data_IF_545061027271
#
_entry.id   IF_545061027271
#
_cell.length_a   1.000
_cell.length_b   1.000
_cell.length_c   1.000
_cell.angle_alpha   90.00
_cell.angle_beta   90.00
_cell.angle_gamma   90.00
#
_symmetry.space_group_name_H-M   'P 1'
#
loop_
_entity.id
_entity.type
_entity.pdbx_description
1 polymer ?
#
# COMPACT_ATOMS: atom_id res chain seq x y z
N UNK A 1 34.84 9.69 -63.49
CA UNK A 1 35.88 9.38 -62.97
C UNK A 1 34.80 9.30 -61.40
N UNK A 2 34.44 8.01 -61.22
CA UNK A 2 34.98 7.27 -60.12
C UNK A 2 35.33 7.86 -58.55
N UNK A 3 34.59 7.27 -57.81
CA UNK A 3 35.33 7.67 -56.47
C UNK A 3 34.42 8.50 -55.71
N UNK A 4 33.46 8.25 -54.09
CA UNK A 4 33.87 7.17 -53.18
C UNK A 4 32.62 6.52 -52.98
N UNK A 5 32.79 5.74 -51.99
CA UNK A 5 31.34 4.39 -51.07
C UNK A 5 31.87 4.94 -49.69
N UNK A 6 30.72 4.84 -48.77
CA UNK A 6 30.40 4.68 -47.61
C UNK A 6 31.86 4.94 -46.29
N UNK A 7 31.29 5.67 -45.88
CA UNK A 7 31.34 5.34 -44.16
C UNK A 7 30.65 5.31 -43.38
N UNK A 8 30.45 4.05 -43.31
CA UNK A 8 29.34 3.44 -41.81
C UNK A 8 30.50 4.20 -39.97
N UNK A 9 29.14 4.99 -39.91
CA UNK A 9 29.66 5.06 -38.60
C UNK A 9 29.59 3.84 -37.53
N UNK A 10 30.37 3.30 -37.27
CA UNK A 10 30.63 2.34 -36.03
C UNK A 10 29.06 2.59 -34.81
N UNK A 11 28.49 1.35 -34.77
CA UNK A 11 27.98 1.57 -33.19
C UNK A 11 29.12 1.74 -32.32
N UNK A 12 28.35 2.88 -31.23
CA UNK A 12 28.77 3.48 -30.13
C UNK A 12 29.21 2.12 -29.41
N UNK A 13 30.24 2.03 -28.96
CA UNK A 13 30.93 0.49 -28.12
C UNK A 13 30.20 0.58 -26.73
N UNK A 14 28.78 -0.59 -26.70
CA UNK A 14 28.27 -0.84 -25.17
C UNK A 14 29.97 -0.39 -23.82
N UNK A 15 29.27 0.34 -23.36
CA UNK A 15 30.30 0.10 -21.66
C UNK A 15 31.09 -1.26 -21.51
N UNK A 16 31.70 -1.92 -21.48
CA UNK A 16 32.20 -3.03 -20.93
C UNK A 16 31.62 -3.14 -19.41
N UNK A 17 30.60 -4.04 -18.80
CA UNK A 17 30.17 -4.34 -17.75
C UNK A 17 32.07 -4.71 -17.21
N UNK A 18 32.06 -3.10 -16.29
CA UNK A 18 33.04 -3.12 -15.62
C UNK A 18 32.94 -4.39 -14.30
N UNK A 19 33.75 -5.04 -14.31
CA UNK A 19 34.37 -6.80 -13.21
C UNK A 19 33.92 -6.05 -11.71
N UNK A 20 32.74 -4.75 -11.29
CA UNK A 20 32.57 -4.70 -9.71
C UNK A 20 32.50 -6.01 -9.00
N UNK A 21 33.56 -5.80 -8.03
CA UNK A 21 33.85 -7.07 -7.00
C UNK A 21 32.16 -7.43 -6.62
N UNK A 22 31.65 -8.40 -6.27
CA UNK A 22 31.07 -9.39 -5.74
C UNK A 22 30.21 -8.89 -4.11
N UNK A 23 29.63 -7.50 -4.55
CA UNK A 23 28.54 -7.46 -3.69
C UNK A 23 27.29 -6.77 -4.94
N UNK A 24 26.15 -8.15 -4.93
CA UNK A 24 25.17 -8.06 -5.67
C UNK A 24 23.99 -7.36 -4.65
N UNK A 25 24.08 -6.26 -4.60
CA UNK A 25 23.15 -5.39 -3.63
C UNK A 25 21.83 -5.99 -4.70
N UNK A 26 21.26 -6.18 -4.08
CA UNK A 26 19.30 -6.61 -5.05
C UNK A 26 18.90 -5.28 -5.42
N UNK A 27 18.84 -4.43 -6.42
CA UNK A 27 18.56 -3.51 -7.20
C UNK A 27 16.92 -3.12 -6.89
N UNK A 28 16.21 -4.16 -6.32
CA UNK A 28 14.59 -4.26 -5.71
C UNK A 28 14.42 -3.41 -4.32
N UNK A 29 15.71 -3.33 -3.18
CA UNK A 29 16.01 -2.63 -2.16
C UNK A 29 17.13 -1.49 -2.07
N UNK A 30 17.18 -0.88 -3.08
CA UNK A 30 18.08 0.20 -3.40
C UNK A 30 17.53 1.10 -3.67
N UNK A 31 17.73 2.21 -2.94
CA UNK A 31 17.61 3.55 -3.25
C UNK A 31 17.20 4.15 -4.93
N UNK A 32 16.23 4.51 -5.53
CA UNK A 32 16.71 5.59 -6.84
C UNK A 32 17.11 6.59 -6.78
N UNK A 33 18.35 6.67 -7.53
CA UNK A 33 18.96 7.69 -6.98
C UNK A 33 18.57 9.44 -7.55
N UNK A 34 17.58 9.44 -8.55
CA UNK A 34 16.85 10.63 -9.18
C UNK A 34 15.89 10.49 -8.79
N UNK A 35 15.10 11.53 -8.26
CA UNK A 35 13.56 11.84 -8.08
C UNK A 35 12.71 11.60 -9.02
N UNK A 36 13.20 12.17 -10.44
CA UNK A 36 12.46 11.87 -11.62
C UNK A 36 13.36 11.37 -13.12
N UNK A 37 12.73 10.56 -13.62
CA UNK A 37 13.20 10.38 -14.76
C UNK A 37 12.35 9.89 -15.95
N UNK A 38 12.40 10.39 -17.13
CA UNK A 38 11.47 10.13 -18.02
C UNK A 38 12.51 9.43 -19.51
N UNK A 39 12.47 8.84 -20.39
CA UNK A 39 12.61 8.07 -21.46
C UNK A 39 11.84 7.14 -22.78
N UNK A 40 12.28 6.98 -23.56
CA UNK A 40 11.42 6.03 -24.49
C UNK A 40 12.70 5.04 -24.31
N UNK A 41 12.00 3.77 -24.14
CA UNK A 41 12.79 2.33 -24.22
C UNK A 41 12.84 1.56 -25.46
N UNK A 42 13.89 1.57 -25.30
CA UNK A 42 13.98 -0.06 -26.35
C UNK A 42 13.45 -1.18 -26.63
N UNK A 43 11.99 -1.14 -27.79
CA UNK A 43 11.28 -2.84 -27.53
C UNK A 43 11.87 -3.81 -28.15
N UNK A 44 12.04 -4.66 -27.48
CA UNK A 44 12.67 -6.07 -28.05
C UNK A 44 10.90 -6.80 -28.47
N UNK A 45 10.97 -7.36 -29.75
CA UNK A 45 9.34 -7.59 -29.47
C UNK A 45 8.52 -7.27 -30.43
N UNK A 46 7.16 -7.45 -30.43
CA UNK A 46 6.10 -6.31 -30.94
C UNK A 46 4.80 -6.05 -29.67
N UNK A 47 4.86 -4.39 -29.79
CA UNK A 47 3.60 -4.73 -29.15
C UNK A 47 2.54 -4.83 -29.77
N UNK A 48 1.54 -5.55 -28.56
CA UNK A 48 0.08 -5.47 -29.80
C UNK A 48 -0.59 -3.97 -29.98
N UNK A 49 -1.02 -3.86 -31.23
CA UNK A 49 -1.42 -2.49 -31.43
C UNK A 49 -2.80 -2.07 -31.01
N UNK A 50 -3.58 -2.71 -30.01
CA UNK A 50 -4.92 -2.77 -28.59
C UNK A 50 -4.54 -2.43 -27.86
N UNK A 51 -3.26 -2.33 -27.13
CA UNK A 51 -2.17 -1.77 -25.91
C UNK A 51 -1.83 -0.47 -26.13
N UNK A 52 -2.56 0.12 -25.97
CA UNK A 52 -2.49 1.80 -25.99
C UNK A 52 -3.11 2.39 -24.72
N UNK A 53 -2.09 3.10 -23.54
CA UNK A 53 -2.22 3.71 -22.57
C UNK A 53 -1.54 3.78 -21.33
N UNK A 54 -1.28 4.09 -20.11
CA UNK A 54 -0.81 4.02 -19.06
C UNK A 54 -1.15 2.94 -18.12
N UNK A 55 0.46 1.89 -17.70
CA UNK A 55 0.98 1.68 -16.67
C UNK A 55 1.06 2.56 -15.62
N UNK A 56 0.45 2.33 -14.55
CA UNK A 56 1.30 2.82 -13.25
C UNK A 56 1.53 1.78 -12.09
N UNK A 57 2.58 2.13 -11.38
CA UNK A 57 2.46 1.54 -10.23
C UNK A 57 3.29 2.26 -9.63
N UNK A 58 3.03 2.07 -8.39
CA UNK A 58 3.48 2.58 -6.68
C UNK A 58 4.10 2.04 -5.94
N UNK A 59 4.99 2.24 -5.11
CA UNK A 59 5.73 1.61 -4.29
C UNK A 59 7.07 2.54 -3.11
N UNK A 60 7.56 1.57 -2.77
CA UNK A 60 8.65 2.33 -2.03
C UNK A 60 10.13 2.43 -2.97
N UNK A 61 10.65 3.81 -3.42
CA UNK A 61 11.95 4.24 -4.07
C UNK A 61 13.23 4.61 -3.23
N UNK A 62 12.76 4.94 -2.04
CA UNK A 62 13.53 5.87 -1.44
C UNK A 62 13.86 5.05 0.07
N UNK A 63 15.05 4.55 0.62
CA UNK A 63 15.33 3.63 1.62
C UNK A 63 16.32 4.10 2.72
N UNK A 64 16.97 5.11 2.68
CA UNK A 64 17.38 5.99 3.70
C UNK A 64 17.48 7.42 3.33
N UNK A 65 17.83 7.90 4.42
CA UNK A 65 17.68 10.08 4.57
C UNK A 65 19.18 10.27 5.13
N UNK A 66 19.98 10.78 4.60
CA UNK A 66 20.93 10.59 5.50
C UNK A 66 21.60 9.37 5.64
N UNK A 67 22.16 9.58 7.16
CA UNK A 67 22.89 8.63 7.46
C UNK A 67 21.75 7.42 8.43
N UNK A 68 20.20 7.97 8.61
CA UNK A 68 19.25 6.99 8.51
C UNK A 68 18.72 5.51 7.57
N UNK A 69 18.78 4.44 8.15
CA UNK A 69 17.95 3.79 6.51
C UNK A 69 16.43 2.48 7.33
N UNK A 70 16.18 2.77 6.59
CA UNK A 70 14.56 2.23 6.98
C UNK A 70 14.73 0.87 7.62
N UNK A 71 14.08 0.12 8.18
CA UNK A 71 14.13 -1.28 8.25
C UNK A 71 13.42 -2.22 7.49
N UNK A 72 12.21 -1.92 6.94
CA UNK A 72 11.21 -2.29 6.68
C UNK A 72 11.18 -1.92 5.21
N UNK A 73 10.39 -2.71 4.94
CA UNK A 73 9.78 -2.99 3.22
C UNK A 73 8.53 -1.89 3.15
N UNK A 74 7.79 -2.05 3.83
CA UNK A 74 6.55 -0.99 4.04
C UNK A 74 6.80 0.95 4.51
N UNK A 75 8.27 1.06 5.05
CA UNK A 75 8.73 2.15 5.19
C UNK A 75 9.08 3.32 4.25
N UNK A 76 9.79 2.50 3.11
CA UNK A 76 10.33 3.07 2.12
C UNK A 76 9.68 4.34 1.81
N UNK A 77 10.00 5.56 1.44
CA UNK A 77 9.23 6.46 0.50
C UNK A 77 8.85 6.48 -0.74
N UNK A 78 7.62 6.54 -0.88
CA UNK A 78 6.67 6.37 -2.16
C UNK A 78 7.53 7.07 -3.77
N UNK A 79 7.41 6.21 -4.10
CA UNK A 79 7.89 6.52 -5.88
C UNK A 79 7.05 5.70 -6.99
N UNK A 80 6.02 6.48 -7.94
CA UNK A 80 5.66 6.23 -8.78
C UNK A 80 6.28 5.80 -10.44
N UNK A 81 6.07 5.12 -11.08
CA UNK A 81 6.58 4.58 -12.22
C UNK A 81 5.64 4.44 -12.78
N UNK A 82 5.92 4.65 -14.46
CA UNK A 82 5.08 4.93 -15.45
C UNK A 82 5.71 4.04 -16.42
N UNK A 83 4.65 2.98 -17.45
CA UNK A 83 5.08 2.82 -18.64
C UNK A 83 3.74 3.15 -19.71
N UNK A 84 3.55 4.05 -20.49
CA UNK A 84 3.26 4.24 -21.31
C UNK A 84 3.69 3.95 -22.64
N UNK A 85 2.54 3.40 -23.64
CA UNK A 85 2.38 2.56 -24.41
C UNK A 85 1.40 3.19 -25.39
N UNK A 86 1.91 3.72 -26.77
CA UNK A 86 1.41 4.15 -27.90
C UNK A 86 1.73 3.59 -29.03
N UNK A 87 0.29 3.42 -29.56
CA UNK A 87 -0.19 3.12 -31.30
C UNK A 87 0.88 2.57 -32.36
N UNK A 88 1.66 3.52 -32.07
CA UNK A 88 3.05 2.46 -33.15
C UNK A 88 4.13 2.10 -32.89
N UNK A 89 3.51 1.45 -31.22
CA UNK A 89 4.77 0.91 -30.66
C UNK A 89 5.95 1.29 -30.03
N UNK A 90 5.94 2.73 -29.68
CA UNK A 90 6.79 3.60 -29.15
C UNK A 90 6.20 3.26 -27.58
N UNK A 91 7.07 3.17 -26.64
CA UNK A 91 7.18 2.71 -25.26
C UNK A 91 7.59 4.27 -24.57
N UNK A 92 7.02 4.61 -23.15
CA UNK A 92 7.84 6.12 -22.33
C UNK A 92 7.35 5.35 -20.89
N UNK A 93 8.66 5.70 -20.97
CA UNK A 93 8.74 4.89 -19.37
C UNK A 93 9.19 6.02 -18.65
N UNK A 94 8.94 6.10 -17.25
CA UNK A 94 9.34 7.31 -16.09
C UNK A 94 9.58 6.85 -14.89
N UNK A 95 9.99 7.71 -14.41
CA UNK A 95 9.66 7.53 -12.40
C UNK A 95 9.32 8.94 -12.04
N UNK A 96 9.01 9.07 -10.70
CA UNK A 96 9.31 9.87 -9.92
C UNK A 96 8.84 10.13 -8.55
N UNK A 97 9.67 10.30 -7.72
CA UNK A 97 9.43 10.70 -6.11
C UNK A 97 8.00 11.49 -6.22
N UNK A 98 7.17 10.61 -5.15
CA UNK A 98 5.36 11.52 -4.52
C UNK A 98 6.31 12.49 -3.35
N UNK A 99 5.88 13.79 -3.60
CA UNK A 99 6.36 14.76 -2.74
C UNK A 99 5.42 14.98 -1.26
N UNK A 100 5.51 13.97 -0.46
CA UNK A 100 4.78 13.96 0.59
C UNK A 100 5.12 14.72 1.66
N UNK A 101 4.32 15.38 2.46
CA UNK A 101 5.15 15.95 3.89
C UNK A 101 5.91 15.16 4.35
N UNK A 102 5.79 13.90 4.82
CA UNK A 102 6.92 13.33 5.27
C UNK A 102 8.26 13.05 4.57
N UNK A 103 8.13 12.53 3.17
CA UNK A 103 9.30 12.65 2.70
C UNK A 103 9.86 14.33 2.19
N UNK A 104 9.08 15.42 2.19
CA UNK A 104 9.57 16.72 2.11
C UNK A 104 10.54 17.03 3.54
N UNK A 105 9.86 16.51 4.88
CA UNK A 105 10.13 16.93 5.50
C UNK A 105 11.47 16.20 6.00
N UNK A 106 11.41 14.69 6.10
CA UNK A 106 12.67 13.99 5.84
C UNK A 106 14.10 14.26 5.18
N UNK A 107 13.77 14.71 3.87
CA UNK A 107 14.90 15.68 3.36
C UNK A 107 15.49 16.40 3.92
N UNK A 108 14.78 17.40 4.46
CA UNK A 108 14.99 19.21 4.84
C UNK A 108 15.98 18.67 5.43
N UNK A 109 15.04 17.68 6.65
CA UNK A 109 15.80 17.51 8.02
C UNK A 109 17.30 16.39 8.39
N UNK A 110 17.20 15.54 6.92
CA UNK A 110 17.99 14.72 7.09
C UNK A 110 17.64 13.90 8.07
N UNK A 111 16.64 13.37 8.63
CA UNK A 111 16.46 12.70 9.53
C UNK A 111 14.70 11.80 9.35
N UNK A 112 14.34 10.90 10.01
CA UNK A 112 13.09 10.10 10.29
C UNK A 112 12.06 11.84 11.27
N UNK A 113 11.20 11.88 10.39
CA UNK A 113 10.08 13.20 10.62
C UNK A 113 8.65 13.01 11.02
N UNK A 114 8.06 11.45 10.48
CA UNK A 114 6.89 10.85 10.73
C UNK A 114 6.85 9.47 11.31
N UNK A 115 6.00 9.24 11.82
CA UNK A 115 5.68 7.29 12.06
C UNK A 115 5.60 6.63 11.11
N UNK A 116 6.44 5.85 10.48
CA UNK A 116 5.64 4.72 9.43
C UNK A 116 5.85 3.19 9.64
N UNK A 117 5.43 2.61 9.30
CA UNK A 117 4.95 1.16 9.49
C UNK A 117 5.55 0.65 10.94
N UNK A 118 7.10 1.10 11.01
CA UNK A 118 7.91 -0.44 11.87
C UNK A 118 8.55 0.48 12.93
N UNK A 119 8.67 2.48 12.32
CA UNK A 119 10.18 2.96 13.00
C UNK A 119 8.81 4.41 13.35
N UNK A 120 9.48 4.95 14.67
CA UNK A 120 9.20 6.05 14.87
C UNK A 120 10.22 7.20 14.79
N UNK A 121 10.18 8.79 15.23
CA UNK A 121 10.91 9.36 14.97
C UNK A 121 11.22 9.21 16.65
N UNK A 122 12.16 9.58 17.81
CA UNK A 122 12.69 9.17 18.76
C UNK A 122 12.52 10.49 19.63
N UNK A 123 12.40 11.08 20.35
CA UNK A 123 11.82 12.31 21.22
C UNK A 123 13.49 12.50 22.03
N UNK A 124 13.53 13.44 21.97
CA UNK A 124 14.88 13.91 22.59
C UNK A 124 15.05 14.23 24.01
N UNK A 125 13.87 14.44 24.76
CA UNK A 125 13.25 14.48 25.88
C UNK A 125 11.98 14.44 26.54
N UNK A 126 11.66 14.21 27.04
CA UNK A 126 9.90 14.52 27.84
C UNK A 126 9.06 15.29 27.84
N UNK A 127 9.25 16.43 27.49
CA UNK A 127 8.76 17.43 26.77
C UNK A 127 8.37 17.12 25.55
N UNK A 128 9.24 16.70 24.65
CA UNK A 128 9.25 16.51 23.23
C UNK A 128 8.55 15.29 23.10
N UNK A 129 8.28 14.56 23.92
CA UNK A 129 7.31 12.94 23.95
C UNK A 129 6.34 13.38 24.24
N UNK A 130 5.68 14.33 25.70
CA UNK A 130 4.27 14.91 25.35
C UNK A 130 4.29 15.70 24.17
N UNK A 131 4.62 16.18 23.60
CA UNK A 131 4.13 17.09 22.61
C UNK A 131 3.98 15.86 21.05
N UNK A 132 4.93 15.08 20.86
CA UNK A 132 4.68 13.73 19.84
C UNK A 132 3.49 12.91 20.52
N UNK A 133 3.04 12.64 21.54
CA UNK A 133 1.27 12.37 21.96
C UNK A 133 0.48 13.55 21.77
N UNK A 134 0.48 14.57 22.01
CA UNK A 134 -0.56 15.45 21.30
C UNK A 134 -0.80 15.37 20.00
N UNK A 135 0.43 15.15 18.96
CA UNK A 135 0.95 15.01 17.80
C UNK A 135 -0.02 13.90 17.01
N UNK A 136 0.47 12.59 17.90
CA UNK A 136 -0.46 11.02 17.37
C UNK A 136 -2.30 11.43 17.71
N UNK A 137 -2.36 12.00 18.84
CA UNK A 137 -3.65 11.84 19.24
C UNK A 137 -4.69 12.90 18.06
N UNK A 138 -4.33 14.06 17.35
CA UNK A 138 -4.35 14.79 16.12
C UNK A 138 -4.07 14.17 15.18
N UNK A 139 -3.51 12.92 14.70
CA UNK A 139 -3.03 12.33 13.43
C UNK A 139 -1.82 12.95 13.04
N UNK A 140 -1.39 14.78 13.85
CA UNK A 140 -0.44 15.09 13.01
C UNK A 140 0.77 14.53 13.08
N UNK A 141 1.46 13.57 13.36
CA UNK A 141 2.80 12.59 13.61
C UNK A 141 2.00 11.86 12.79
N UNK A 142 1.14 11.14 12.24
CA UNK A 142 1.56 9.72 11.40
C UNK A 142 1.39 10.16 9.57
N UNK A 143 2.50 9.41 9.00
CA UNK A 143 3.00 9.79 8.32
C UNK A 143 1.41 10.03 6.83
N UNK A 144 1.63 10.63 5.86
CA UNK A 144 1.00 10.64 4.55
C UNK A 144 1.89 9.75 3.48
N UNK A 145 3.19 9.19 3.73
CA UNK A 145 4.08 8.69 2.63
C UNK A 145 3.09 7.30 1.87
N UNK A 146 2.13 7.98 0.75
CA UNK A 146 1.34 7.06 0.39
C UNK A 146 2.21 5.97 -0.64
N UNK A 147 3.15 4.84 -0.34
CA UNK A 147 3.31 4.10 -0.75
C UNK A 147 2.88 2.40 -1.11
N UNK A 148 1.68 2.15 -0.58
CA UNK A 148 1.40 1.07 -0.88
C UNK A 148 0.48 0.86 -2.19
N UNK A 149 -0.63 1.85 -2.50
CA UNK A 149 -1.55 1.67 -3.66
C UNK A 149 -1.68 2.52 -4.28
N UNK A 150 -2.12 2.55 -5.75
CA UNK A 150 -2.40 3.40 -6.48
C UNK A 150 -3.71 3.01 -7.38
N UNK A 151 -4.63 3.66 -7.23
CA UNK A 151 -6.23 3.57 -7.98
C UNK A 151 -6.62 4.77 -8.20
N UNK A 152 -7.66 4.62 -9.18
CA UNK A 152 -8.35 5.48 -10.81
C UNK A 152 -9.57 5.18 -9.91
N UNK A 153 -9.86 6.44 -9.58
CA UNK A 153 -11.11 6.80 -9.06
C UNK A 153 -12.43 6.98 -10.54
N UNK A 154 -13.79 6.51 -10.43
CA UNK A 154 -14.62 6.62 -11.17
C UNK A 154 -15.03 7.48 -12.28
N UNK A 155 -14.60 9.01 -11.33
CA UNK A 155 -13.76 9.96 -12.27
C UNK A 155 -12.97 10.35 -12.82
N UNK A 156 -12.03 9.45 -12.83
CA UNK A 156 -10.75 10.01 -13.63
C UNK A 156 -9.76 10.34 -12.74
N UNK A 157 -9.94 10.77 -11.62
CA UNK A 157 -8.65 11.23 -10.64
C UNK A 157 -7.88 9.77 -10.42
N UNK A 158 -6.60 9.97 -10.17
CA UNK A 158 -5.46 9.31 -9.98
C UNK A 158 -5.14 9.39 -8.08
N UNK A 159 -5.27 8.33 -7.41
CA UNK A 159 -4.88 8.93 -5.73
C UNK A 159 -4.08 7.50 -5.57
N UNK A 160 -2.94 7.86 -4.93
CA UNK A 160 -1.90 6.81 -4.26
C UNK A 160 -2.47 6.80 -2.44
N UNK A 161 -1.94 5.78 -2.03
CA UNK A 161 -2.60 5.16 -0.71
C UNK A 161 -1.89 5.10 -0.02
N UNK A 162 -1.44 4.82 1.19
CA UNK A 162 -1.21 3.66 2.83
C UNK A 162 -2.28 3.52 3.51
N UNK A 163 -2.18 2.95 4.59
CA UNK A 163 -3.16 2.91 6.04
C UNK A 163 -3.34 3.84 6.55
N UNK A 164 -2.19 4.68 6.34
CA UNK A 164 -3.29 6.44 6.87
C UNK A 164 -3.94 7.55 6.25
N UNK A 165 -5.17 7.68 6.53
CA UNK A 165 -6.34 8.56 5.77
C UNK A 165 -5.64 9.44 5.14
N UNK A 166 -4.74 10.10 6.35
CA UNK A 166 -3.76 11.66 5.92
C UNK A 166 -2.97 11.32 4.39
N UNK A 167 -2.25 9.90 4.49
CA UNK A 167 -1.57 9.39 3.22
C UNK A 167 -2.47 9.26 2.03
N UNK A 168 -3.35 9.64 2.16
CA UNK A 168 -4.01 9.94 0.44
C UNK A 168 -3.68 10.98 -0.37
N UNK A 169 -3.02 10.85 -1.17
CA UNK A 169 -2.57 11.37 -2.38
C UNK A 169 -3.02 11.84 -3.55
N UNK A 170 -3.23 13.06 -4.44
CA UNK A 170 -3.50 13.21 -5.92
C UNK A 170 -2.61 13.03 -6.56
N UNK A 171 -2.32 12.18 -7.94
CA UNK A 171 -1.04 12.51 -8.53
C UNK A 171 -1.77 13.04 -10.14
N UNK A 172 -0.60 13.42 -10.42
CA UNK A 172 -1.25 13.40 -12.26
C UNK A 172 -0.47 12.44 -12.86
N UNK A 173 -1.52 11.36 -13.42
CA UNK A 173 -1.22 10.38 -14.33
C UNK A 173 0.20 10.51 -15.79
N UNK A 174 -0.04 11.65 -15.71
CA UNK A 174 0.90 11.67 -17.21
C UNK A 174 2.08 12.10 -16.93
N UNK A 175 2.27 13.24 -16.12
CA UNK A 175 3.51 13.75 -15.16
C UNK A 175 4.44 13.19 -14.37
N UNK A 176 3.48 12.46 -13.78
CA UNK A 176 3.90 11.94 -12.19
C UNK A 176 4.07 13.26 -10.98
N UNK A 177 3.41 14.57 -11.42
CA UNK A 177 3.28 15.38 -10.45
C UNK A 177 2.26 14.45 -9.17
N UNK A 178 3.26 14.89 -7.91
CA UNK A 178 1.81 15.31 -6.44
C UNK A 178 0.93 16.27 -6.99
N UNK A 179 -0.31 16.59 -7.38
CA UNK A 179 -0.88 17.27 -7.24
C UNK A 179 -1.41 17.92 -5.68
N UNK A 180 -1.56 17.20 -4.56
CA UNK A 180 -1.72 17.32 -3.54
C UNK A 180 -2.49 16.27 -2.81
N UNK A 181 -2.69 16.79 -1.23
CA UNK A 181 -3.81 15.84 -0.57
C UNK A 181 -4.97 15.40 -1.05
N UNK A 182 -5.16 13.56 -1.27
CA UNK A 182 -7.02 13.64 -1.11
C UNK A 182 -7.39 13.65 0.25
N UNK A 183 -8.39 14.71 0.57
CA UNK A 183 -8.94 14.82 1.55
C UNK A 183 -10.45 14.32 1.67
N UNK A 184 -10.87 14.45 2.29
CA UNK A 184 -12.23 13.48 2.75
C UNK A 184 -12.78 14.82 3.21
N UNK A 185 -14.29 14.75 2.97
CA UNK A 185 -14.99 15.95 3.16
C UNK A 185 -16.01 15.19 4.16
N UNK A 186 -16.12 14.20 4.94
CA UNK A 186 -17.08 13.76 5.44
C UNK A 186 -16.99 13.59 6.96
N UNK A 187 -17.13 13.49 8.07
CA UNK A 187 -17.04 13.84 9.58
C UNK A 187 -16.75 12.12 9.76
N UNK A 188 -16.39 11.30 9.39
CA UNK A 188 -16.70 9.86 9.83
C UNK A 188 -15.03 9.68 10.81
N UNK A 189 -14.36 10.86 10.91
CA UNK A 189 -13.50 10.56 11.88
C UNK A 189 -12.12 9.51 11.74
N UNK A 190 -11.24 9.24 12.56
CA UNK A 190 -10.32 8.00 12.82
C UNK A 190 -8.94 8.47 11.92
N UNK A 191 -8.18 7.77 12.14
CA UNK A 191 -7.26 8.19 11.41
C UNK A 191 -6.78 6.95 10.11
N UNK A 192 -6.99 6.07 9.98
CA UNK A 192 -6.66 4.71 9.74
C UNK A 192 -7.87 4.01 8.32
N UNK A 193 -6.99 3.61 7.31
CA UNK A 193 -7.92 2.74 6.49
C UNK A 193 -7.08 1.51 5.98
N UNK A 194 -8.02 0.51 5.44
CA UNK A 194 -7.84 -0.25 4.58
C UNK A 194 -6.81 0.70 3.34
N UNK A 195 -5.43 -0.28 3.39
CA UNK A 195 -4.96 0.24 1.51
C UNK A 195 -5.50 0.05 0.21
N UNK A 196 -6.02 -1.27 0.37
CA UNK A 196 -6.94 -1.85 -0.64
C UNK A 196 -8.28 -1.88 -1.16
N UNK A 197 -8.96 -0.28 -1.21
CA UNK A 197 -10.41 -0.23 -1.63
C UNK A 197 -10.59 -0.58 -2.58
N UNK A 198 -11.78 -0.87 -2.88
CA UNK A 198 -11.91 -1.76 -3.63
C UNK A 198 -12.93 -0.83 -5.04
N UNK A 199 -12.49 0.02 -6.31
CA UNK A 199 -13.02 0.68 -7.26
C UNK A 199 -13.29 0.36 -8.12
N UNK A 200 -14.28 0.44 -8.48
CA UNK A 200 -15.41 0.35 -9.77
C UNK A 200 -15.94 1.64 -9.78
N UNK A 201 -15.97 2.27 -11.03
CA UNK A 201 -16.78 3.05 -12.07
C UNK A 201 -17.51 3.88 -11.29
N UNK A 202 -18.55 3.34 -10.41
CA UNK A 202 -19.10 3.82 -9.85
C UNK A 202 -19.45 3.86 -8.30
N UNK A 203 -18.07 3.44 -7.27
CA UNK A 203 -18.16 3.16 -6.23
C UNK A 203 -16.67 2.73 -6.27
N UNK A 204 -16.19 3.95 -5.24
CA UNK A 204 -15.38 3.84 -4.13
C UNK A 204 -15.42 3.06 -2.63
N UNK A 205 -15.21 1.82 -2.31
CA UNK A 205 -15.08 0.77 -1.02
C UNK A 205 -14.03 0.66 -0.58
N UNK A 206 -14.05 1.11 1.03
CA UNK A 206 -13.32 0.54 2.03
C UNK A 206 -13.39 0.77 3.51
N UNK A 207 -13.00 -0.21 4.19
CA UNK A 207 -13.06 -0.11 5.30
C UNK A 207 -12.36 0.87 6.77
N UNK A 208 -12.94 1.60 7.66
CA UNK A 208 -12.26 2.34 8.48
C UNK A 208 -11.77 1.50 9.55
N UNK A 209 -10.72 1.01 10.36
CA UNK A 209 -10.99 0.32 11.49
C UNK A 209 -11.02 1.77 12.37
N UNK A 210 -12.07 1.35 13.69
CA UNK A 210 -12.33 2.45 14.59
C UNK A 210 -11.62 1.74 16.33
N UNK A 211 -10.22 2.74 16.30
CA UNK A 211 -10.11 2.38 17.64
C UNK A 211 -10.59 3.05 18.90
N UNK A 212 -11.67 3.83 18.67
CA UNK A 212 -12.11 4.11 19.68
C UNK A 212 -13.59 3.04 20.70
N UNK A 213 -14.07 3.07 19.02
CA UNK A 213 -15.11 1.75 19.18
C UNK A 213 -14.95 0.47 18.56
N UNK A 214 -13.99 -0.58 18.91
CA UNK A 214 -13.54 -1.51 18.18
C UNK A 214 -14.04 -2.35 17.24
N UNK A 215 -13.76 -2.09 16.14
CA UNK A 215 -14.92 -2.34 15.12
C UNK A 215 -14.13 -2.01 13.55
N UNK A 216 -14.79 -2.17 12.65
CA UNK A 216 -14.62 -1.57 11.18
C UNK A 216 -15.98 -1.33 10.66
N UNK A 217 -15.61 0.48 10.41
CA UNK A 217 -17.00 1.04 9.22
C UNK A 217 -16.65 0.47 7.88
N UNK A 218 -17.68 0.52 7.38
CA UNK A 218 -17.93 -0.38 5.91
C UNK A 218 -18.64 0.73 5.64
N UNK A 219 -17.38 1.37 4.21
CA UNK A 219 -17.64 3.09 4.15
C UNK A 219 -17.91 3.08 2.87
N UNK A 220 -18.58 3.78 1.75
CA UNK A 220 -18.42 3.78 -0.11
C UNK A 220 -18.44 5.27 -0.17
N UNK A 221 -17.42 5.85 -1.21
CA UNK A 221 -17.65 6.96 -1.76
C UNK A 221 -18.64 6.72 -3.13
N UNK A 222 -19.04 7.82 -3.51
CA UNK A 222 -19.55 8.08 -5.20
C UNK A 222 -18.33 8.91 -6.31
N UNK A 223 -18.11 8.01 -7.16
CA UNK A 223 -17.30 9.13 -8.20
C UNK A 223 -17.78 11.02 -7.76
N UNK A 224 -16.69 11.41 -8.34
CA UNK A 224 -17.09 12.93 -8.41
C UNK A 224 -16.83 13.63 -7.04
N UNK A 225 -17.25 13.06 -5.88
CA UNK A 225 -17.08 13.76 -4.50
C UNK A 225 -16.47 12.92 -3.68
N UNK A 226 -15.70 13.67 -2.58
CA UNK A 226 -14.64 13.04 -1.50
C UNK A 226 -15.22 12.28 -0.48
N UNK A 227 -16.60 12.23 0.21
CA UNK A 227 -17.24 12.16 0.89
C UNK A 227 -17.96 10.88 0.84
N UNK A 228 -17.26 10.23 1.77
CA UNK A 228 -18.01 9.02 1.88
C UNK A 228 -18.99 8.74 3.19
N UNK A 229 -19.65 7.84 3.03
CA UNK A 229 -21.15 7.41 3.82
C UNK A 229 -20.79 5.58 4.47
N UNK A 230 -21.05 5.99 5.42
CA UNK A 230 -21.14 4.06 6.24
C UNK A 230 -22.37 3.76 5.77
N UNK A 231 -22.02 2.63 5.20
CA UNK A 231 -23.25 1.64 4.76
C UNK A 231 -23.26 0.36 5.57
N UNK A 232 -22.08 0.23 6.71
CA UNK A 232 -22.44 -0.70 7.70
C UNK A 232 -21.21 -0.85 8.78
N UNK A 233 -21.42 -1.23 9.60
CA UNK A 233 -20.75 -1.58 10.90
C UNK A 233 -20.41 -2.96 11.39
N UNK A 234 -18.92 -3.53 11.76
CA UNK A 234 -18.99 -4.99 12.25
C UNK A 234 -18.14 -4.57 13.69
N UNK A 235 -18.68 -4.67 14.44
CA UNK A 235 -18.17 -4.68 16.08
C UNK A 235 -16.93 -5.60 16.57
N UNK A 236 -15.72 -5.46 16.78
CA UNK A 236 -15.21 -6.57 16.88
C UNK A 236 -15.36 -7.33 18.81
N UNK A 237 -15.62 -8.69 18.89
CA UNK A 237 -16.42 -9.59 19.68
C UNK A 237 -15.11 -9.39 20.84
N UNK A 238 -13.95 -9.09 20.45
CA UNK A 238 -12.71 -10.20 21.38
C UNK A 238 -11.87 -8.77 21.62
N UNK A 239 -11.96 -7.44 22.07
CA UNK A 239 -10.71 -6.93 22.50
C UNK A 239 -11.26 -4.69 22.34
N UNK A 240 -10.13 -4.19 23.13
CA UNK A 240 -10.49 -3.02 23.05
C UNK A 240 -9.70 -2.57 21.71
N UNK A 241 -9.27 -2.97 20.71
CA UNK A 241 -8.80 -2.89 19.48
C UNK A 241 -9.79 -3.87 18.55
N UNK A 242 -9.59 -3.23 16.92
CA UNK A 242 -10.05 -3.66 15.83
C UNK A 242 -8.86 -4.62 15.45
N UNK A 243 -8.88 -5.82 14.84
CA UNK A 243 -7.45 -6.04 13.85
C UNK A 243 -7.15 -5.61 13.00
N UNK A 244 -5.58 -5.92 12.35
CA UNK A 244 -5.31 -4.95 11.22
C UNK A 244 -5.70 -5.40 9.70
N UNK A 245 -6.41 -4.89 8.97
CA UNK A 245 -6.86 -4.90 7.88
C UNK A 245 -6.19 -4.22 6.54
N UNK A 246 -5.29 -5.21 6.02
CA UNK A 246 -4.75 -4.50 4.26
C UNK A 246 -5.88 -4.43 3.98
N UNK A 247 -6.53 -5.35 2.89
CA UNK A 247 -7.42 -5.47 2.16
C UNK A 247 -8.79 -6.28 2.83
N UNK A 248 -9.63 -6.25 2.24
CA UNK A 248 -11.00 -7.01 2.21
C UNK A 248 -11.49 -7.62 0.95
N UNK A 249 -12.49 -8.04 0.85
CA UNK A 249 -13.06 -8.73 -0.77
C UNK A 249 -14.56 -8.25 -0.77
N UNK A 250 -15.19 -7.96 -1.70
CA UNK A 250 -16.91 -7.70 -2.15
C UNK A 250 -16.85 -8.94 -3.02
N UNK A 251 -18.71 -9.10 -2.97
CA UNK A 251 -19.23 -10.09 -4.11
C UNK A 251 -20.07 -8.64 -5.07
N UNK A 252 -21.15 -8.74 -5.29
CA UNK A 252 -22.08 -8.32 -5.93
C UNK A 252 -23.09 -7.82 -4.76
N UNK A 253 -23.52 -8.38 -3.57
CA UNK A 253 -24.11 -7.95 -2.79
C UNK A 253 -23.72 -8.20 -1.64
N UNK A 254 -22.32 -8.45 -1.48
CA UNK A 254 -22.03 -8.60 0.60
C UNK A 254 -20.31 -8.23 0.61
N UNK A 255 -20.66 -7.72 1.53
CA UNK A 255 -18.64 -7.36 1.95
C UNK A 255 -18.64 -8.21 2.89
N UNK A 256 -16.83 -8.84 2.56
CA UNK A 256 -16.50 -9.40 3.46
C UNK A 256 -15.06 -9.10 4.43
N UNK A 257 -16.02 -8.44 5.24
CA UNK A 257 -14.47 -7.84 6.78
C UNK A 257 -14.06 -9.25 7.09
N UNK A 258 -12.96 -9.36 7.02
CA UNK A 258 -11.85 -9.86 7.57
C UNK A 258 -11.58 -9.00 8.95
N UNK A 259 -11.41 -10.32 10.34
CA UNK A 259 -11.84 -9.80 11.97
C UNK A 259 -9.69 -10.94 11.79
N UNK A 260 -8.83 -10.23 11.88
CA UNK A 260 -7.84 -11.32 11.84
C UNK A 260 -7.22 -11.27 13.61
N UNK A 261 -6.84 -12.32 13.92
CA UNK A 261 -5.90 -11.98 15.68
C UNK A 261 -4.99 -11.32 15.92
N UNK A 262 -4.20 -10.32 14.65
CA UNK A 262 -3.37 -9.25 14.55
C UNK A 262 -3.75 -8.04 15.03
N UNK A 263 -3.52 -7.61 16.35
CA UNK A 263 -4.32 -6.42 16.50
C UNK A 263 -3.86 -5.37 16.73
N UNK A 264 -4.37 -4.09 16.50
CA UNK A 264 -3.99 -2.60 16.80
C UNK A 264 -3.18 -2.71 18.40
N UNK A 265 -2.41 -1.81 18.46
CA UNK A 265 -1.75 -1.88 20.31
C UNK A 265 -1.72 -0.67 20.34
N UNK A 266 -2.67 0.28 20.57
CA UNK A 266 -2.56 1.35 21.45
C UNK A 266 -1.69 1.75 22.62
N UNK A 267 -1.27 0.86 23.30
CA UNK A 267 -0.02 0.50 24.43
C UNK A 267 0.91 0.56 23.32
N UNK A 268 1.47 0.08 22.37
CA UNK A 268 2.78 0.27 22.07
C UNK A 268 2.77 1.17 20.63
N UNK A 269 1.57 2.10 20.28
CA UNK A 269 1.39 3.34 19.72
C UNK A 269 2.09 4.55 20.74
N UNK A 270 1.53 4.55 21.92
CA UNK A 270 1.66 5.48 23.00
C UNK A 270 3.49 4.99 23.28
N UNK A 271 3.32 4.03 23.66
CA UNK A 271 5.04 3.60 24.24
C UNK A 271 6.22 4.21 23.35
N UNK A 272 5.87 4.22 21.67
CA UNK A 272 6.52 4.67 20.68
C UNK A 272 8.44 3.64 20.45
N UNK A 273 8.22 2.82 21.79
CA UNK A 273 9.25 1.69 21.34
C UNK A 273 9.52 0.75 20.92
N UNK A 274 10.65 0.85 19.79
CA UNK A 274 11.00 -0.09 19.11
C UNK A 274 10.92 -1.25 19.43
N UNK A 275 9.42 -2.04 18.34
CA UNK A 275 9.05 -3.57 18.92
C UNK A 275 9.02 -4.13 17.15
N UNK A 276 9.59 -5.50 17.32
CA UNK A 276 9.01 -6.07 15.87
C UNK A 276 7.65 -6.09 15.01
N UNK A 277 7.07 -5.91 16.24
CA UNK A 277 5.25 -5.24 16.11
C UNK A 277 4.76 -4.30 16.55
N UNK A 278 5.90 -3.21 15.79
CA UNK A 278 5.86 -1.59 16.39
C UNK A 278 4.07 -0.92 16.85
N UNK A 279 3.15 -1.42 16.04
CA UNK A 279 1.63 -0.99 16.02
C UNK A 279 1.02 -2.31 16.40
N UNK A 280 1.70 -2.95 16.00
CA UNK A 280 0.41 -4.65 16.58
C UNK A 280 0.96 -5.34 18.09
N UNK A 281 -0.22 -6.14 18.29
CA UNK A 281 -0.20 -7.21 19.24
C UNK A 281 -0.86 -8.17 18.32
N UNK A 282 -0.29 -10.04 18.41
CA UNK A 282 -0.67 -10.86 18.03
C UNK A 282 -1.44 -11.72 19.25
N UNK A 283 -2.94 -11.38 18.92
CA UNK A 283 -4.04 -12.28 20.27
C UNK A 283 -4.58 -13.12 19.63
N UNK A 284 -4.06 -14.47 19.58
CA UNK A 284 -4.65 -15.86 18.97
C UNK A 284 -6.15 -16.10 19.47
N UNK A 285 -5.93 -15.42 21.02
CA UNK A 285 -7.02 -16.11 22.02
C UNK A 285 -8.20 -15.56 22.13
N UNK A 286 -8.24 -14.17 20.97
CA UNK A 286 -9.48 -13.81 20.74
C UNK A 286 -9.72 -14.12 19.18
N UNK A 287 -9.40 -15.16 18.89
CA UNK A 287 -9.84 -16.39 17.64
C UNK A 287 -9.94 -15.10 16.39
N UNK A 288 -10.33 -15.49 14.82
CA UNK A 288 -10.40 -14.87 13.79
C UNK A 288 -12.00 -15.20 13.12
N UNK A 289 -11.92 -14.54 12.36
CA UNK A 289 -13.86 -14.26 12.22
C UNK A 289 -13.38 -13.50 10.45
N UNK A 290 -14.77 -13.94 9.79
CA UNK A 290 -14.49 -13.37 8.60
C UNK A 290 -16.68 -12.86 8.69
N UNK A 291 -16.80 -11.71 8.78
CA UNK A 291 -18.20 -11.32 8.35
C UNK A 291 -18.25 -10.87 7.23
N UNK A 292 -19.70 -10.99 7.19
CA UNK A 292 -20.65 -10.91 5.51
C UNK A 292 -21.45 -9.66 6.03
N UNK A 293 -21.51 -8.84 5.72
CA UNK A 293 -22.16 -7.15 5.25
C UNK A 293 -23.13 -7.17 4.10
N UNK A 294 -24.40 -7.29 4.20
CA UNK A 294 -24.83 -7.06 2.89
C UNK A 294 -24.79 -5.84 2.21
N UNK A 295 -24.38 -4.85 1.71
CA UNK A 295 -24.39 -4.13 1.11
C UNK A 295 -25.40 -3.18 0.77
N UNK A 296 -26.63 -3.70 0.68
CA UNK A 296 -27.90 -3.02 0.73
C UNK A 296 -28.62 -2.89 1.96
N UNK A 297 -28.47 -3.42 2.97
CA UNK A 297 -29.31 -3.48 4.03
C UNK A 297 -28.13 -2.84 5.11
N UNK A 298 -26.88 -2.95 5.30
CA UNK A 298 -26.30 -2.49 6.07
C UNK A 298 -25.97 -3.67 7.20
N UNK A 299 -26.55 -4.83 7.22
CA UNK A 299 -26.77 -5.75 8.30
C UNK A 299 -25.73 -6.56 8.25
N UNK A 300 -25.10 -7.05 8.73
CA UNK A 300 -24.68 -8.47 9.33
C UNK A 300 -25.00 -9.73 8.76
N UNK A 301 -24.95 -10.10 7.44
CA UNK A 301 -25.98 -11.70 6.98
C UNK A 301 -25.20 -12.65 7.82
N UNK A 302 -23.79 -13.02 8.05
CA UNK A 302 -23.29 -13.74 8.55
C UNK A 302 -21.55 -13.08 9.96
N UNK A 303 -21.49 -13.88 10.28
CA UNK A 303 -20.25 -13.86 11.55
C UNK A 303 -19.59 -15.08 11.56
N UNK A 304 -18.65 -16.05 10.71
CA UNK A 304 -17.94 -17.25 10.96
C UNK A 304 -16.93 -17.04 11.36
N UNK A 305 -16.70 -17.93 12.52
CA UNK A 305 -15.20 -18.21 13.55
C UNK A 305 -14.56 -19.09 12.27
N UNK A 306 -13.28 -18.75 12.07
CA UNK A 306 -12.81 -19.57 11.41
C UNK A 306 -11.22 -19.77 11.56
N UNK A 307 -10.30 -20.84 10.99
CA UNK A 307 -9.04 -21.05 11.78
C UNK A 307 -8.16 -19.71 11.72
N UNK A 308 -7.46 -19.56 12.71
CA UNK A 308 -6.48 -18.07 12.81
C UNK A 308 -5.93 -18.17 11.42
N UNK A 309 -5.88 -16.71 10.85
CA UNK A 309 -5.41 -16.67 9.76
C UNK A 309 -4.35 -15.66 9.74
N UNK A 310 -3.78 -14.85 8.78
CA UNK A 310 -3.25 -13.63 8.71
C UNK A 310 -2.56 -13.34 7.30
N UNK A 311 -3.50 -12.31 6.45
CA UNK A 311 -3.62 -12.19 5.28
C UNK A 311 -3.29 -10.89 4.58
N UNK A 312 -2.57 -10.35 3.61
CA UNK A 312 -2.56 -9.03 3.30
C UNK A 312 -3.61 -8.89 1.96
N UNK A 313 -3.66 -10.23 1.16
CA UNK A 313 -4.37 -9.53 -0.35
C UNK A 313 -5.27 -10.49 -0.23
N UNK A 314 -6.76 -10.51 0.02
CA UNK A 314 -7.46 -11.12 -1.52
C UNK A 314 -7.63 -11.24 -2.41
N UNK A 315 -7.91 -12.22 -2.91
CA UNK A 315 -7.59 -12.41 -4.75
C UNK A 315 -8.97 -11.70 -5.03
N UNK A 316 -10.19 -12.83 -4.61
CA UNK A 316 -11.48 -12.50 -5.12
C UNK A 316 -12.71 -12.76 -4.62
N UNK A 317 -13.57 -12.82 -4.57
CA UNK A 317 -15.00 -13.27 -4.11
C UNK A 317 -15.97 -13.39 -4.81
N UNK A 318 -16.73 -14.11 -4.88
CA UNK A 318 -18.20 -14.11 -5.82
C UNK A 318 -19.46 -15.47 -4.74
N UNK A 319 -20.19 -15.27 -5.32
CA UNK A 319 -21.56 -16.13 -4.54
C UNK A 319 -21.35 -16.94 -5.49
N UNK A 320 -21.78 -18.34 -4.77
CA UNK A 320 -22.34 -19.65 -5.43
C UNK A 320 -24.27 -19.02 -5.35
N UNK A 321 -24.87 -19.43 -6.15
CA UNK A 321 -26.04 -19.74 -6.45
C UNK A 321 -26.99 -20.68 -6.77
N UNK A 322 -27.69 -20.94 -5.90
CA UNK A 322 -28.75 -22.18 -6.46
C UNK A 322 -29.35 -22.29 -8.17
N UNK A 323 -30.08 -22.89 -8.03
CA UNK A 323 -31.05 -23.09 -9.57
C UNK A 323 -32.04 -22.56 -9.27
N UNK A 324 -32.51 -21.31 -8.55
CA UNK A 324 -33.79 -20.29 -8.15
C UNK A 324 -33.12 -18.98 -8.58
N UNK A 325 -31.39 -18.91 -8.45
CA UNK A 325 -30.47 -17.83 -8.72
C UNK A 325 -30.45 -16.86 -7.15
N UNK A 326 -30.76 -17.75 -6.13
CA UNK A 326 -30.39 -17.35 -4.64
C UNK A 326 -29.05 -17.40 -4.13
N UNK A 327 -28.32 -16.67 -3.40
CA UNK A 327 -26.80 -16.88 -2.87
C UNK A 327 -27.12 -18.28 -2.06
N UNK A 328 -26.07 -19.06 -2.01
CA UNK A 328 -26.26 -19.93 -0.97
C UNK A 328 -25.12 -20.40 -0.25
N UNK A 329 -24.26 -19.51 -1.12
CA UNK A 329 -22.97 -19.33 0.15
C UNK A 329 -22.21 -18.36 -0.76
N UNK A 330 -21.14 -17.31 0.57
CA UNK A 330 -19.91 -16.63 -0.60
C UNK A 330 -18.61 -17.38 0.13
N UNK A 331 -18.17 -17.27 -1.63
CA UNK A 331 -16.62 -17.48 -1.73
C UNK A 331 -16.06 -16.50 -2.08
N UNK A 332 -14.41 -16.63 -0.82
CA UNK A 332 -13.83 -15.83 -0.72
C UNK A 332 -12.26 -16.34 -0.84
N UNK A 333 -11.81 -16.21 -1.57
CA UNK A 333 -10.00 -16.39 -1.44
C UNK A 333 -9.04 -15.57 -1.35
N UNK A 334 -7.82 -15.75 -0.73
CA UNK A 334 -7.08 -15.42 0.06
C UNK A 334 -5.66 -15.68 -0.59
N UNK A 335 -4.34 -15.01 -0.09
CA UNK A 335 -3.57 -15.51 0.17
C UNK A 335 -2.87 -15.40 1.94
N UNK A 336 -3.30 -16.39 2.22
CA UNK A 336 -2.89 -16.81 3.58
C UNK A 336 -1.23 -16.82 3.90
N UNK A 337 -0.62 -16.58 4.89
CA UNK A 337 0.32 -16.52 5.85
C UNK A 337 0.65 -17.48 6.89
N UNK A 338 0.26 -18.46 6.90
CA UNK A 338 0.96 -19.64 8.41
C UNK A 338 0.36 -19.48 9.74
N UNK A 339 -1.23 -18.66 9.52
CA UNK A 339 -1.18 -17.96 10.40
C UNK A 339 -0.75 -17.26 11.61
N UNK A 340 0.61 -16.68 11.35
CA UNK A 340 1.34 -16.33 12.22
C UNK A 340 1.69 -15.07 11.90
N UNK A 341 2.72 -14.19 12.50
CA UNK A 341 2.98 -13.02 12.59
C UNK A 341 4.99 -13.00 11.75
N UNK A 342 4.87 -14.08 11.25
CA UNK A 342 7.00 -14.33 10.85
C UNK A 342 6.35 -13.47 9.60
N UNK A 343 5.41 -13.31 8.50
CA UNK A 343 5.61 -12.93 7.59
C UNK A 343 6.09 -11.17 7.34
N UNK A 344 5.55 -10.74 8.78
CA UNK A 344 6.36 -9.49 8.93
C UNK A 344 7.60 -9.34 9.35
N UNK A 345 7.95 -10.03 9.95
CA UNK A 345 10.00 -10.58 10.23
C UNK A 345 10.50 -10.68 8.83
N UNK A 346 10.38 -11.33 7.96
CA UNK A 346 9.90 -11.87 6.87
C UNK A 346 10.47 -10.33 5.85
N UNK A 347 9.51 -9.82 5.98
CA UNK A 347 9.53 -8.46 5.12
C UNK A 347 10.52 -7.30 5.42
N UNK A 348 11.48 -7.38 6.94
CA UNK A 348 12.55 -6.81 7.15
C UNK A 348 13.67 -6.49 5.84
N UNK A 349 14.11 -5.39 5.58
CA UNK A 349 14.89 -5.10 4.96
C UNK A 349 16.52 -5.63 4.87
N UNK A 350 16.72 -6.47 6.21
CA UNK A 350 17.89 -7.03 6.50
C UNK A 350 17.44 -8.42 5.54
N UNK A 351 16.58 -9.06 5.79
CA UNK A 351 16.14 -10.25 5.30
C UNK A 351 16.26 -10.25 4.48
N UNK A 352 15.30 -9.34 3.22
CA UNK A 352 15.09 -9.25 2.02
C UNK A 352 16.50 -8.91 1.40
N UNK A 353 17.44 -8.15 1.72
CA UNK A 353 19.03 -7.61 1.35
C UNK A 353 19.89 -9.01 1.41
N UNK A 354 19.55 -9.82 2.73
CA UNK A 354 20.38 -11.26 2.52
C UNK A 354 20.33 -12.32 1.53
N UNK A 355 19.24 -11.64 0.76
CA UNK A 355 18.85 -13.43 0.21
C UNK A 355 19.04 -13.46 -1.50
N UNK A 356 20.09 -14.52 -1.26
CA UNK A 356 20.80 -14.36 -2.82
C UNK A 356 20.50 -15.73 -3.58
N UNK A 357 19.48 -15.96 -3.46
CA UNK A 357 18.89 -17.01 -4.65
C UNK A 357 18.30 -18.42 -4.22
N UNK A 358 18.13 -18.62 -2.87
CA UNK A 358 17.41 -19.88 -2.60
C UNK A 358 15.60 -19.70 -2.03
N UNK A 359 14.85 -20.13 -2.01
CA UNK A 359 13.81 -19.79 -2.27
C UNK A 359 13.55 -20.08 -0.49
N UNK A 360 13.27 -19.56 0.05
CA UNK A 360 13.07 -19.35 1.58
C UNK A 360 12.08 -18.85 2.53
N UNK A 361 10.99 -18.88 1.09
CA UNK A 361 9.71 -18.41 1.84
C UNK A 361 8.94 -20.11 1.61
N UNK A 362 8.84 -20.58 3.02
CA UNK A 362 8.38 -22.22 2.99
C UNK A 362 6.80 -21.48 2.48
N UNK A 363 6.81 -22.29 1.45
CA UNK A 363 5.48 -22.56 0.79
C UNK A 363 4.27 -21.83 1.38
N UNK A 364 4.32 -20.43 0.49
CA UNK A 364 3.45 -18.98 0.78
C UNK A 364 2.06 -19.36 -0.12
#
# INVERSE_FOLDING_TARGET
MISNVASHQSPASVPERESCADHRNHAAWTSVKQERWEGELVVEGEIPSWLNGTYLRNGPGVWHIGEFNFGHLFDGYAMLVKVHFEKNGRLIAGHRQIETEAYKAAKKNKKLCYREFSVSPKPDNFLAYVGELAKLFSGASLTDNANNGIYKLGDGRIICLTETQKGSVIVDPDTLDTLGKFEYSDPLGGFIQSSHPIVTDDEFLTLLPDLLNPGYLVVRMEPGTNERKVIGRVNCRGGPAPGWVHSFTMTEHYVVVPEMPLRYSVQSLLKAEPSALYQFEWRPERKAFLHVVCKASGKIAASVEVPLYMVFHFINAYEEKDKDGRAIAVIADCCEHNADTTIIETLSLKNLRSFHGQDVLPDA
#
